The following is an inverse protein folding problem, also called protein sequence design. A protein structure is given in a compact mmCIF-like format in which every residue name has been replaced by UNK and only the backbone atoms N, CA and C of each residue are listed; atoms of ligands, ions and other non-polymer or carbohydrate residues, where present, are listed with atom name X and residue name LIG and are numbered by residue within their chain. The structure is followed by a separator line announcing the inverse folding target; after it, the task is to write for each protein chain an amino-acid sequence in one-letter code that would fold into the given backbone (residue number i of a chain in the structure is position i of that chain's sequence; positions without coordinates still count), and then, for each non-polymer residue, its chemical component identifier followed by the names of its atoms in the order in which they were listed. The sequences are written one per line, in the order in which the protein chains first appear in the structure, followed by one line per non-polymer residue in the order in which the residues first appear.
data_IF_013160930216
#
_entry.id   IF_013160930216
#
_cell.length_a   1.000
_cell.length_b   1.000
_cell.length_c   1.000
_cell.angle_alpha   90.00
_cell.angle_beta   90.00
_cell.angle_gamma   90.00
#
_symmetry.space_group_name_H-M   'P 1'
#
loop_
_entity.id
_entity.type
_entity.pdbx_description
1 polymer ?
#
# COMPACT_ATOMS: atom_id res chain seq x y z
N UNK A 1 -5.68 -29.40 56.78
CA UNK A 1 -6.31 -29.44 57.95
C UNK A 1 -5.74 -28.89 59.08
N UNK A 2 -6.37 -27.57 58.94
CA UNK A 2 -6.13 -26.45 60.47
C UNK A 2 -7.16 -25.69 60.51
N UNK A 3 -8.43 -25.27 60.51
CA UNK A 3 -9.31 -24.71 61.43
C UNK A 3 -8.72 -24.17 62.37
N UNK A 4 -9.52 -23.15 63.22
CA UNK A 4 -10.78 -22.04 62.93
C UNK A 4 -10.87 -20.85 63.92
N UNK A 5 -11.80 -19.80 63.59
CA UNK A 5 -12.78 -19.16 64.71
C UNK A 5 -12.05 -18.39 65.78
N UNK A 6 -12.53 -17.50 65.94
CA UNK A 6 -13.57 -16.70 66.22
C UNK A 6 -13.72 -15.24 67.46
N UNK A 7 -15.04 -14.18 67.04
CA UNK A 7 -15.28 -13.53 68.09
C UNK A 7 -14.40 -12.49 68.24
N UNK A 8 -15.33 -11.40 68.74
CA UNK A 8 -16.63 -10.78 68.36
C UNK A 8 -16.71 -9.11 69.14
N UNK A 9 -18.00 -8.43 68.25
CA UNK A 9 -18.03 -7.29 69.07
C UNK A 9 -18.04 -6.62 70.15
N UNK A 10 -18.43 -5.30 70.19
CA UNK A 10 -18.66 -4.13 71.37
C UNK A 10 -20.45 -3.75 70.53
N UNK A 11 -21.44 -3.54 71.11
CA UNK A 11 -22.59 -2.89 70.59
C UNK A 11 -22.99 -1.38 71.12
N UNK A 12 -23.99 -0.87 70.25
CA UNK A 12 -24.88 0.37 70.24
C UNK A 12 -25.08 1.66 71.05
N UNK A 13 -25.24 2.26 70.45
CA UNK A 13 -26.39 3.76 70.81
C UNK A 13 -26.96 3.93 70.15
N UNK A 14 -28.36 4.01 69.95
CA UNK A 14 -29.18 4.67 69.51
C UNK A 14 -29.50 6.20 69.49
N UNK A 15 -29.85 7.23 68.35
CA UNK A 15 -30.61 8.02 67.98
C UNK A 15 -31.28 8.93 68.90
N UNK A 16 -30.88 10.11 69.31
CA UNK A 16 -32.02 11.24 69.07
C UNK A 16 -32.39 12.10 68.04
N UNK A 17 -33.37 12.40 67.61
CA UNK A 17 -33.85 12.87 66.58
C UNK A 17 -33.90 14.58 66.51
N UNK A 18 -33.55 15.24 65.48
CA UNK A 18 -33.95 16.72 65.07
C UNK A 18 -34.15 17.12 63.87
N UNK A 19 -35.58 17.61 63.91
CA UNK A 19 -36.05 17.87 63.22
C UNK A 19 -35.15 18.41 61.98
N UNK A 20 -35.63 18.11 60.14
CA UNK A 20 -35.98 19.08 59.30
C UNK A 20 -36.81 20.64 59.26
N UNK A 21 -35.62 21.70 58.92
CA UNK A 21 -36.15 22.72 58.96
C UNK A 21 -36.03 22.66 57.24
N UNK A 22 -37.16 23.36 56.66
CA UNK A 22 -37.46 23.42 54.83
C UNK A 22 -36.90 24.64 54.49
N UNK A 23 -35.76 25.52 54.98
CA UNK A 23 -35.81 26.93 54.18
C UNK A 23 -34.68 27.03 53.77
N UNK A 24 -33.73 26.27 53.83
CA UNK A 24 -32.43 26.50 52.42
C UNK A 24 -32.22 25.89 50.74
N UNK A 25 -33.15 26.61 50.43
CA UNK A 25 -32.86 26.60 49.14
C UNK A 25 -32.67 27.94 48.45
N UNK A 26 -31.46 27.92 48.58
CA UNK A 26 -30.72 29.04 48.04
C UNK A 26 -30.04 28.72 46.92
N UNK A 27 -30.22 28.30 45.86
CA UNK A 27 -29.11 27.30 44.58
C UNK A 27 -28.86 28.81 43.91
N UNK A 28 -27.98 29.67 44.31
CA UNK A 28 -26.81 30.49 43.48
C UNK A 28 -25.92 29.02 42.56
N UNK A 29 -26.38 28.72 41.35
CA UNK A 29 -25.93 28.64 40.35
C UNK A 29 -24.04 29.74 40.16
N UNK A 30 -23.25 29.26 41.09
CA UNK A 30 -22.25 30.39 40.18
C UNK A 30 -22.00 29.87 39.00
N UNK A 31 -22.35 29.77 37.91
CA UNK A 31 -22.14 30.32 36.31
C UNK A 31 -20.71 30.56 36.53
N UNK A 32 -20.10 30.22 37.35
CA UNK A 32 -18.31 30.20 36.89
C UNK A 32 -17.71 28.94 36.27
N UNK A 33 -17.08 29.10 35.21
CA UNK A 33 -15.61 28.11 35.03
C UNK A 33 -16.34 27.27 34.44
N UNK A 34 -16.97 26.80 33.30
CA UNK A 34 -16.71 26.18 32.02
C UNK A 34 -15.48 26.52 31.04
N UNK A 35 -15.18 27.74 31.41
CA UNK A 35 -13.67 27.99 30.44
C UNK A 35 -12.59 27.61 31.03
N UNK A 36 -12.59 27.54 32.75
CA UNK A 36 -11.30 26.96 33.15
C UNK A 36 -11.41 25.85 33.47
N UNK A 37 -11.91 24.81 33.51
CA UNK A 37 -12.69 23.38 33.51
C UNK A 37 -12.01 22.56 32.04
N UNK A 38 -12.29 23.41 30.76
CA UNK A 38 -11.31 22.90 29.40
C UNK A 38 -10.03 22.98 29.41
N UNK A 39 -9.37 24.53 30.50
CA UNK A 39 -8.23 23.62 30.42
C UNK A 39 -7.13 23.04 31.34
N UNK A 40 -8.04 22.50 32.06
CA UNK A 40 -7.06 21.27 32.77
C UNK A 40 -6.95 20.09 32.11
N UNK A 41 -7.63 19.32 31.11
CA UNK A 41 -7.47 18.28 30.30
C UNK A 41 -6.20 18.26 29.98
N UNK A 42 -5.15 17.74 30.34
CA UNK A 42 -3.72 17.77 29.08
C UNK A 42 -4.13 16.99 27.87
N UNK A 43 -4.06 18.12 26.77
CA UNK A 43 -3.98 17.50 25.59
C UNK A 43 -3.99 16.16 24.85
N UNK A 44 -5.09 15.12 24.80
CA UNK A 44 -5.39 13.98 24.54
C UNK A 44 -4.28 13.08 23.57
N UNK A 45 -2.84 12.95 23.87
CA UNK A 45 -1.85 12.17 22.81
C UNK A 45 -2.03 10.90 22.69
N UNK A 46 -2.68 10.15 21.23
CA UNK A 46 -2.85 9.01 20.58
C UNK A 46 -1.62 8.72 21.33
N UNK A 47 -0.10 8.36 20.93
CA UNK A 47 0.73 8.14 20.78
C UNK A 47 1.25 7.13 22.10
N UNK A 48 0.37 7.85 23.59
CA UNK A 48 1.14 7.43 24.92
C UNK A 48 -0.66 5.91 24.99
N UNK A 49 -1.64 5.84 24.15
CA UNK A 49 -2.11 4.84 24.44
C UNK A 49 -2.34 3.44 23.23
N UNK A 50 -0.95 3.65 22.68
CA UNK A 50 -0.37 2.77 22.09
C UNK A 50 0.79 1.37 22.31
N UNK A 51 0.76 0.17 21.73
CA UNK A 51 1.58 -0.68 22.34
C UNK A 51 2.92 -0.26 22.27
N UNK A 52 3.38 -0.34 24.22
CA UNK A 52 4.80 0.06 24.23
C UNK A 52 5.93 -1.01 23.51
N UNK A 53 5.43 -2.13 23.34
CA UNK A 53 6.26 -3.14 22.71
C UNK A 53 6.38 -3.23 21.16
N UNK A 54 5.81 -1.99 20.55
CA UNK A 54 6.15 -1.91 18.98
C UNK A 54 7.03 -2.00 18.32
N UNK A 55 6.93 -2.00 16.85
CA UNK A 55 8.29 -2.53 16.25
C UNK A 55 8.97 -0.90 16.29
N UNK A 56 11.01 -1.60 15.92
CA UNK A 56 11.42 -0.52 15.99
C UNK A 56 11.73 0.48 14.80
N UNK A 57 11.94 1.61 15.02
CA UNK A 57 12.09 2.87 13.82
C UNK A 57 13.02 2.04 11.96
N UNK A 58 13.61 1.40 12.40
CA UNK A 58 14.79 0.57 11.84
C UNK A 58 14.26 -0.93 11.14
N UNK A 59 13.29 -1.20 12.13
CA UNK A 59 12.36 -2.46 11.66
C UNK A 59 10.84 -1.71 10.85
N UNK A 60 10.89 -0.61 10.93
CA UNK A 60 9.59 0.37 10.50
C UNK A 60 10.05 0.64 9.15
N UNK A 61 11.55 0.83 9.03
CA UNK A 61 12.19 1.11 7.73
C UNK A 61 12.23 0.18 6.71
N UNK A 62 12.80 -1.18 7.26
CA UNK A 62 13.13 -2.42 6.31
C UNK A 62 11.29 -2.99 5.85
N UNK A 63 10.49 -2.99 6.79
CA UNK A 63 9.27 -2.94 6.26
C UNK A 63 8.56 -1.86 5.23
N UNK A 64 8.49 -0.95 5.24
CA UNK A 64 8.77 0.47 4.29
C UNK A 64 9.45 -0.14 2.71
N UNK A 65 10.51 -0.22 2.96
CA UNK A 65 11.36 -0.24 1.99
C UNK A 65 11.05 -1.73 1.00
N UNK A 66 10.68 -3.00 2.01
CA UNK A 66 10.30 -4.06 1.16
C UNK A 66 9.26 -3.80 0.43
N UNK A 67 8.33 -3.20 1.76
CA UNK A 67 6.79 -2.83 0.55
C UNK A 67 6.63 -2.01 -0.27
N UNK A 68 7.25 -0.86 -0.45
CA UNK A 68 7.61 -0.31 -1.53
C UNK A 68 8.40 -0.65 -3.04
N UNK A 69 9.43 -0.81 -2.56
CA UNK A 69 10.34 -1.48 -3.53
C UNK A 69 9.94 -3.05 -4.26
N UNK A 70 9.36 -3.67 -4.04
CA UNK A 70 8.56 -4.70 -4.35
C UNK A 70 9.36 -5.24 -5.68
N UNK A 71 8.26 -5.96 -6.51
CA UNK A 71 8.01 -5.70 -8.49
C UNK A 71 8.63 -5.14 -8.93
N UNK A 72 7.65 -3.40 -8.11
CA UNK A 72 7.74 -2.44 -8.98
C UNK A 72 8.77 -1.58 -9.72
N UNK A 73 10.01 -2.49 -8.42
CA UNK A 73 11.53 -1.52 -8.77
C UNK A 73 11.89 -2.39 -10.28
N UNK A 74 11.59 -3.60 -10.26
CA UNK A 74 11.87 -4.68 -11.43
C UNK A 74 11.68 -4.02 -12.72
N UNK A 75 10.39 -2.58 -12.99
CA UNK A 75 10.14 -2.58 -13.92
C UNK A 75 10.24 -0.95 -14.42
N UNK A 76 10.75 -0.58 -13.61
CA UNK A 76 11.78 1.25 -14.05
C UNK A 76 12.07 1.37 -15.23
N UNK A 77 13.13 -0.06 -15.70
CA UNK A 77 13.61 0.43 -17.45
C UNK A 77 12.59 0.73 -17.73
N UNK A 78 11.39 -0.35 -17.99
CA UNK A 78 10.43 -0.29 -18.67
C UNK A 78 10.16 1.84 -19.09
N UNK A 79 9.43 1.51 -17.63
CA UNK A 79 9.81 3.62 -17.76
C UNK A 79 10.39 4.78 -18.23
N UNK A 80 11.68 3.92 -18.02
CA UNK A 80 12.62 4.78 -18.52
C UNK A 80 12.73 4.55 -20.14
N UNK A 81 12.19 3.00 -20.54
CA UNK A 81 12.43 3.49 -22.25
C UNK A 81 10.46 4.30 -22.69
N UNK A 82 9.78 4.17 -21.80
CA UNK A 82 8.76 5.17 -21.97
C UNK A 82 9.17 6.72 -22.38
N UNK A 83 10.30 6.85 -21.68
CA UNK A 83 10.35 8.73 -21.45
C UNK A 83 11.91 8.97 -21.55
N UNK A 84 12.82 8.26 -21.92
CA UNK A 84 14.26 8.78 -22.26
C UNK A 84 14.72 9.15 -21.19
N UNK A 85 16.18 9.23 -20.74
CA UNK A 85 17.10 8.89 -20.22
C UNK A 85 17.05 10.52 -19.24
N UNK A 86 16.95 11.20 -19.97
CA UNK A 86 16.64 12.94 -18.81
C UNK A 86 15.47 13.32 -18.73
N UNK A 87 14.27 12.82 -19.21
CA UNK A 87 13.06 13.18 -18.92
C UNK A 87 12.68 12.17 -17.42
N UNK A 88 13.29 10.90 -18.04
CA UNK A 88 12.78 9.82 -17.22
C UNK A 88 13.32 9.97 -15.77
N UNK A 89 14.65 10.17 -15.79
CA UNK A 89 15.36 11.07 -14.26
C UNK A 89 14.72 11.66 -13.81
N UNK A 90 14.64 12.94 -14.19
CA UNK A 90 13.83 14.21 -13.88
C UNK A 90 12.22 13.91 -13.08
N UNK A 91 11.59 13.16 -14.13
CA UNK A 91 10.27 12.86 -13.73
C UNK A 91 10.03 11.99 -12.43
N UNK A 92 10.63 10.28 -12.60
CA UNK A 92 11.14 9.46 -11.74
C UNK A 92 11.48 10.39 -10.03
N UNK A 93 12.37 11.61 -9.84
CA UNK A 93 12.11 12.41 -8.66
C UNK A 93 10.83 13.18 -8.17
N UNK A 94 10.17 13.82 -9.33
CA UNK A 94 9.49 14.27 -9.38
C UNK A 94 8.04 13.87 -8.73
N UNK A 95 8.01 12.98 -9.69
CA UNK A 95 6.65 11.85 -8.82
C UNK A 95 6.71 11.13 -7.38
N UNK A 96 8.54 10.74 -6.83
CA UNK A 96 8.87 10.43 -6.12
C UNK A 96 8.19 11.50 -4.95
N UNK A 97 9.20 12.61 -5.19
CA UNK A 97 8.76 13.70 -3.84
C UNK A 97 7.05 13.83 -3.97
N UNK A 98 6.29 14.03 -5.22
CA UNK A 98 4.84 13.56 -4.89
C UNK A 98 4.13 12.68 -4.62
N UNK A 99 4.45 11.16 -4.57
CA UNK A 99 3.78 10.33 -4.11
C UNK A 99 4.41 10.25 -2.51
N UNK A 100 5.47 10.82 -2.10
CA UNK A 100 5.88 10.84 -0.79
C UNK A 100 5.12 12.38 -0.12
N UNK A 101 5.16 13.15 -0.54
CA UNK A 101 4.15 14.35 0.38
C UNK A 101 2.99 13.59 0.46
N UNK A 102 1.98 13.03 -0.68
CA UNK A 102 1.13 12.70 -0.91
C UNK A 102 0.68 11.34 0.95
N UNK A 103 2.21 10.51 1.43
CA UNK A 103 1.94 9.69 2.08
C UNK A 103 1.96 10.77 3.68
N UNK A 104 2.80 11.50 3.56
CA UNK A 104 3.24 12.78 4.66
C UNK A 104 1.48 13.21 4.83
N UNK A 105 1.37 13.76 4.13
CA UNK A 105 -0.04 14.41 4.44
C UNK A 105 -0.85 13.49 4.93
N UNK A 106 -1.19 12.07 4.52
CA UNK A 106 -1.89 11.23 5.00
C UNK A 106 -1.57 10.99 6.48
N UNK A 107 -0.41 10.80 6.63
CA UNK A 107 -0.39 10.20 7.83
C UNK A 107 -0.23 11.48 8.96
N UNK A 108 -0.05 12.26 8.45
CA UNK A 108 -0.17 13.67 9.34
C UNK A 108 -1.24 14.11 9.96
N UNK A 109 -2.41 14.13 9.01
CA UNK A 109 -4.04 14.02 9.01
C UNK A 109 -4.29 13.08 9.35
N UNK A 110 -3.93 11.56 9.76
CA UNK A 110 -4.55 10.45 10.32
C UNK A 110 -4.01 11.03 11.64
N UNK A 111 -2.87 11.55 11.99
CA UNK A 111 -1.99 11.59 13.72
C UNK A 111 -3.26 12.63 14.33
N UNK A 112 -3.55 14.02 13.39
CA UNK A 112 -4.56 15.32 14.04
C UNK A 112 -5.39 14.28 14.01
N UNK A 113 -6.41 13.70 13.33
CA UNK A 113 -7.69 13.63 13.57
C UNK A 113 -7.75 12.05 14.74
N UNK A 114 -6.67 11.73 14.88
CA UNK A 114 -6.90 10.68 16.04
C UNK A 114 -6.84 11.38 17.22
N UNK A 115 -6.19 12.68 17.96
CA UNK A 115 -6.19 13.38 18.67
C UNK A 115 -7.67 14.08 18.95
N UNK A 116 -8.55 14.83 17.83
CA UNK A 116 -9.46 15.31 17.82
C UNK A 116 -11.06 14.10 17.79
N UNK A 117 -10.36 13.01 17.76
CA UNK A 117 -11.43 11.40 17.63
C UNK A 117 -11.09 10.98 19.00
N UNK A 118 -10.07 11.02 20.10
CA UNK A 118 -9.51 10.50 21.20
C UNK A 118 -9.19 9.25 21.25
N UNK A 119 -8.87 8.42 19.61
CA UNK A 119 -8.68 7.20 19.58
C UNK A 119 -6.64 6.95 19.22
N UNK A 120 -6.77 6.12 19.42
CA UNK A 120 -4.69 5.92 19.59
C UNK A 120 -4.44 5.82 18.11
N UNK A 121 -4.83 5.01 17.36
CA UNK A 121 -4.46 4.88 15.90
C UNK A 121 -5.68 4.35 14.65
N UNK A 122 -5.52 4.60 13.64
CA UNK A 122 -6.32 4.76 12.84
C UNK A 122 -5.37 4.08 11.54
N UNK A 123 -6.39 2.76 10.68
CA UNK A 123 -5.56 2.45 9.69
C UNK A 123 -6.33 3.73 8.03
N UNK A 124 -6.13 3.58 6.70
CA UNK A 124 -6.20 4.25 5.71
C UNK A 124 -7.66 4.57 5.61
N UNK A 125 -8.28 3.52 5.39
CA UNK A 125 -10.37 3.63 5.82
C UNK A 125 -10.32 3.96 6.43
N UNK A 126 -10.15 4.21 7.71
CA UNK A 126 -10.59 4.65 9.30
C UNK A 126 -10.31 6.10 9.26
N UNK A 127 -9.07 6.33 9.11
CA UNK A 127 -8.87 7.83 8.52
C UNK A 127 -9.64 8.75 7.70
N UNK A 128 -9.85 7.96 6.43
CA UNK A 128 -10.65 8.63 6.04
C UNK A 128 -12.23 8.85 6.11
N UNK A 129 -12.81 7.58 6.85
CA UNK A 129 -13.88 8.07 7.68
C UNK A 129 -14.09 8.89 8.81
N UNK A 130 -12.73 8.98 9.68
CA UNK A 130 -13.03 9.91 10.73
C UNK A 130 -12.80 11.44 10.14
N UNK A 131 -11.87 11.67 9.19
CA UNK A 131 -11.91 13.06 8.94
C UNK A 131 -13.37 13.58 8.51
N UNK A 132 -14.12 12.68 6.96
CA UNK A 132 -15.54 13.18 6.80
C UNK A 132 -16.56 13.44 8.06
N UNK A 133 -16.35 12.46 9.21
CA UNK A 133 -17.46 12.58 10.23
C UNK A 133 -17.09 13.68 11.47
N UNK A 134 -15.66 14.11 11.68
CA UNK A 134 -15.29 15.29 11.89
C UNK A 134 -16.10 16.57 10.97
N UNK A 135 -15.22 16.26 9.30
CA UNK A 135 -15.37 17.36 9.07
C UNK A 135 -16.85 18.47 8.85
N UNK A 136 -16.71 18.97 7.54
CA UNK A 136 -17.56 19.89 7.63
C UNK A 136 -19.12 19.20 7.59
N UNK A 137 -20.26 19.83 8.34
CA UNK A 137 -21.55 19.34 8.14
C UNK A 137 -22.08 18.63 6.77
N UNK A 138 -21.63 19.31 5.96
CA UNK A 138 -22.50 18.55 4.28
C UNK A 138 -21.49 17.13 4.06
N UNK A 139 -20.06 17.49 4.56
CA UNK A 139 -19.67 16.39 4.21
C UNK A 139 -19.83 15.01 5.21
N UNK A 140 -20.22 15.06 6.16
CA UNK A 140 -20.35 14.17 7.31
C UNK A 140 -21.19 12.67 6.95
N UNK A 141 -22.57 12.94 6.09
CA UNK A 141 -23.42 12.16 5.59
C UNK A 141 -22.47 11.32 4.43
N UNK A 142 -21.17 11.29 3.73
CA UNK A 142 -20.48 10.52 3.00
C UNK A 142 -19.69 9.94 3.73
N UNK A 143 -19.08 10.03 5.34
CA UNK A 143 -17.80 9.07 6.07
C UNK A 143 -17.92 7.41 5.88
N UNK A 144 -18.54 6.89 5.98
CA UNK A 144 -19.28 5.82 5.55
C UNK A 144 -19.52 5.40 3.94
N UNK A 145 -19.59 6.26 3.30
CA UNK A 145 -19.22 5.95 1.61
C UNK A 145 -17.25 6.36 1.65
N UNK A 146 -16.45 7.01 1.84
CA UNK A 146 -14.95 7.14 1.92
C UNK A 146 -14.44 6.09 2.59
N UNK A 147 -15.00 5.46 3.77
CA UNK A 147 -14.53 4.44 3.93
C UNK A 147 -14.52 3.53 3.26
N UNK A 148 -15.78 3.31 2.54
CA UNK A 148 -15.89 2.15 1.48
C UNK A 148 -15.28 2.20 0.49
N UNK A 149 -14.82 3.33 -0.15
CA UNK A 149 -14.54 3.84 -1.26
C UNK A 149 -12.44 2.94 -1.20
N UNK A 150 -12.51 3.69 0.08
CA UNK A 150 -10.78 3.07 0.39
C UNK A 150 -10.66 2.03 0.53
N UNK A 151 -11.49 1.07 0.99
CA UNK A 151 -11.39 -0.32 1.73
C UNK A 151 -11.46 -0.80 0.07
N UNK A 152 -12.80 -0.71 -0.52
CA UNK A 152 -12.78 -1.00 -2.01
C UNK A 152 -11.82 -1.11 -2.77
N UNK A 153 -11.12 0.15 -3.24
CA UNK A 153 -9.98 0.32 -3.74
C UNK A 153 -8.83 -0.36 -3.34
N UNK A 154 -8.37 -0.53 -2.19
CA UNK A 154 -6.96 -1.09 -1.80
C UNK A 154 -7.74 -2.61 -1.93
N UNK A 155 -8.46 -2.96 -1.50
CA UNK A 155 -8.97 -4.61 -2.02
C UNK A 155 -8.65 -5.01 -3.37
N UNK A 156 -9.43 -3.90 -4.10
CA UNK A 156 -9.35 -4.40 -5.83
C UNK A 156 -7.45 -4.07 -5.88
N UNK A 157 -7.08 -3.19 -5.60
CA UNK A 157 -5.43 -2.92 -5.47
C UNK A 157 -4.78 -4.23 -5.51
N UNK A 158 -4.99 -4.80 -4.58
CA UNK A 158 -4.25 -6.19 -4.05
C UNK A 158 -4.53 -7.57 -5.05
N UNK A 159 -5.72 -7.02 -5.74
CA UNK A 159 -6.20 -8.26 -6.08
C UNK A 159 -5.78 -7.96 -7.71
N UNK A 160 -5.48 -6.50 -7.94
CA UNK A 160 -4.99 -6.41 -9.21
C UNK A 160 -3.81 -6.71 -9.13
N UNK A 161 -3.04 -6.75 -8.21
CA UNK A 161 -1.33 -7.02 -7.79
C UNK A 161 -1.65 -8.22 -7.79
N UNK A 162 -2.42 -9.49 -7.66
CA UNK A 162 -2.38 -10.58 -7.33
C UNK A 162 -2.63 -11.44 -9.14
N UNK A 163 -3.38 -10.32 -10.08
CA UNK A 163 -2.82 -11.21 -11.35
C UNK A 163 -1.22 -10.44 -11.94
N UNK A 164 -0.70 -9.67 -12.02
CA UNK A 164 0.54 -9.12 -12.44
C UNK A 164 1.16 -10.37 -11.57
N UNK A 165 1.55 -10.47 -10.65
CA UNK A 165 2.65 -11.74 -9.89
C UNK A 165 1.95 -13.16 -10.83
N UNK A 166 0.96 -13.53 -10.98
CA UNK A 166 0.70 -14.37 -11.61
C UNK A 166 1.09 -14.43 -12.87
N UNK A 167 0.79 -13.29 -13.89
CA UNK A 167 1.56 -13.24 -15.40
C UNK A 167 3.07 -13.55 -14.75
N UNK A 168 3.80 -12.57 -14.10
CA UNK A 168 5.35 -12.23 -13.90
C UNK A 168 5.96 -13.78 -13.60
N UNK A 169 5.12 -14.81 -12.47
CA UNK A 169 5.62 -16.01 -12.49
C UNK A 169 5.48 -16.62 -13.10
N UNK A 170 4.50 -16.58 -13.97
CA UNK A 170 4.28 -18.08 -15.63
C UNK A 170 5.63 -17.36 -16.31
N UNK A 171 5.53 -15.67 -16.51
CA UNK A 171 6.59 -15.53 -17.69
C UNK A 171 8.02 -15.73 -17.12
N UNK A 172 8.17 -15.65 -16.04
CA UNK A 172 9.68 -16.42 -15.67
C UNK A 172 9.90 -17.72 -15.79
N UNK A 173 8.77 -18.88 -15.16
CA UNK A 173 9.03 -20.47 -15.74
C UNK A 173 8.92 -20.53 -17.18
N UNK A 174 7.93 -19.73 -17.86
CA UNK A 174 8.08 -20.04 -19.42
C UNK A 174 9.43 -19.68 -20.29
N UNK A 175 9.86 -18.52 -19.55
CA UNK A 175 11.61 -18.21 -20.40
C UNK A 175 12.42 -19.50 -19.91
N UNK A 176 11.97 -19.93 -18.40
CA UNK A 176 13.61 -20.82 -18.21
C UNK A 176 13.48 -22.17 -18.81
N UNK A 177 11.75 -22.66 -18.58
CA UNK A 177 11.13 -23.97 -19.03
C UNK A 177 11.91 -24.15 -20.20
N UNK A 178 10.96 -23.67 -20.77
CA UNK A 178 10.98 -23.63 -22.73
C UNK A 178 12.24 -23.47 -23.21
N UNK A 179 13.16 -22.21 -22.86
CA UNK A 179 14.48 -22.57 -23.28
C UNK A 179 15.56 -23.65 -22.57
N UNK A 180 15.28 -24.16 -21.45
CA UNK A 180 16.24 -25.23 -20.84
C UNK A 180 15.76 -26.57 -21.59
N UNK A 181 14.51 -26.90 -21.52
CA UNK A 181 13.66 -28.02 -21.85
C UNK A 181 13.27 -28.41 -23.76
N UNK A 182 13.65 -27.42 -24.60
CA UNK A 182 13.12 -27.33 -25.83
C UNK A 182 11.61 -27.24 -25.64
N UNK A 183 11.10 -27.17 -24.84
CA UNK A 183 9.54 -27.34 -25.30
C UNK A 183 8.99 -25.74 -25.88
N UNK A 184 7.89 -25.95 -26.56
CA UNK A 184 7.14 -24.80 -27.09
C UNK A 184 5.44 -24.56 -26.35
N UNK A 185 5.95 -24.25 -24.96
CA UNK A 185 4.40 -24.07 -24.20
C UNK A 185 4.46 -22.94 -24.45
N UNK A 186 2.52 -22.27 -24.89
CA UNK A 186 2.19 -21.10 -24.59
C UNK A 186 2.35 -19.91 -23.20
N UNK A 187 2.24 -18.95 -22.61
CA UNK A 187 2.40 -18.05 -21.37
C UNK A 187 1.48 -18.90 -20.66
N UNK A 188 0.31 -18.92 -21.36
CA UNK A 188 -1.24 -19.24 -20.65
C UNK A 188 -1.53 -20.73 -19.73
N UNK A 189 -0.19 -21.91 -20.39
CA UNK A 189 -0.15 -23.35 -19.80
C UNK A 189 0.42 -22.28 -18.61
N UNK A 190 1.86 -21.84 -18.49
CA UNK A 190 2.72 -21.67 -17.21
C UNK A 190 1.36 -20.69 -16.22
N UNK A 191 0.64 -19.80 -16.95
CA UNK A 191 -0.30 -19.07 -15.87
C UNK A 191 -1.54 -19.79 -15.17
N UNK A 192 -1.79 -21.38 -16.10
CA UNK A 192 -2.80 -22.64 -15.30
C UNK A 192 -2.14 -23.38 -14.48
N UNK A 193 -0.44 -23.34 -14.70
CA UNK A 193 0.50 -23.98 -13.48
C UNK A 193 0.64 -23.25 -12.35
N UNK A 194 0.96 -21.36 -12.46
CA UNK A 194 0.98 -20.69 -11.54
C UNK A 194 -0.37 -20.64 -10.80
N UNK A 195 -1.60 -20.70 -11.05
CA UNK A 195 -2.76 -20.65 -10.26
C UNK A 195 -2.70 -22.07 -8.93
N UNK A 196 -2.54 -23.09 -9.38
CA UNK A 196 -2.04 -24.26 -8.54
C UNK A 196 -1.38 -24.28 -6.79
N UNK A 197 -0.25 -23.62 -7.04
CA UNK A 197 0.56 -23.72 -5.81
C UNK A 197 -0.46 -22.01 -5.38
N UNK A 198 -1.03 -21.71 -6.15
CA UNK A 198 -1.44 -19.76 -5.32
C UNK A 198 -2.66 -20.09 -5.07
N UNK A 199 -3.87 -21.34 -4.97
CA UNK A 199 -4.67 -21.93 -4.63
C UNK A 199 -4.25 -22.62 -3.41
N UNK A 200 -3.05 -23.00 -3.34
CA UNK A 200 -2.26 -23.95 -1.88
C UNK A 200 -2.47 -22.61 -0.88
N UNK A 201 -1.56 -21.47 -1.65
CA UNK A 201 -0.67 -20.34 -0.40
C UNK A 201 -1.95 -19.80 0.03
N UNK A 202 -2.70 -19.19 -1.15
CA UNK A 202 -3.62 -18.30 -0.57
C UNK A 202 -5.13 -19.17 0.03
N UNK A 203 -4.68 -20.14 0.57
CA UNK A 203 -5.60 -20.62 1.72
C UNK A 203 -5.34 -20.20 3.03
N UNK A 204 -4.15 -20.14 3.18
CA UNK A 204 -3.37 -19.88 4.21
C UNK A 204 -4.12 -18.88 5.11
N UNK A 205 -4.79 -18.87 6.50
CA UNK A 205 -5.15 -18.00 6.88
C UNK A 205 -4.75 -16.82 7.94
N UNK A 206 -3.47 -18.45 8.47
CA UNK A 206 -2.61 -17.29 9.82
C UNK A 206 -1.58 -16.68 9.28
N UNK A 207 -0.92 -15.53 9.26
CA UNK A 207 -0.07 -14.81 8.83
C UNK A 207 1.26 -15.23 9.71
N UNK A 208 1.14 -15.84 10.56
CA UNK A 208 2.35 -16.48 11.23
C UNK A 208 3.12 -17.67 10.02
N UNK A 209 2.56 -18.17 9.40
CA UNK A 209 2.86 -19.32 8.89
C UNK A 209 3.66 -18.79 7.68
N UNK A 210 3.21 -17.59 6.86
CA UNK A 210 3.67 -16.65 5.98
C UNK A 210 5.36 -15.99 6.37
N UNK A 211 5.13 -15.81 7.65
CA UNK A 211 6.48 -15.16 8.13
C UNK A 211 7.62 -15.86 7.46
N UNK A 212 8.23 -17.14 7.79
CA UNK A 212 9.53 -17.88 6.86
C UNK A 212 9.57 -17.62 5.74
N UNK A 213 8.89 -17.98 5.16
CA UNK A 213 8.48 -18.15 3.22
C UNK A 213 8.60 -16.00 3.15
N UNK A 214 8.09 -15.14 3.55
CA UNK A 214 8.69 -13.84 3.59
C UNK A 214 9.58 -13.77 3.55
N UNK A 215 10.55 -13.93 4.95
CA UNK A 215 12.08 -13.95 5.25
C UNK A 215 12.89 -14.66 3.78
N UNK A 216 12.14 -15.69 3.69
CA UNK A 216 13.21 -16.43 2.52
C UNK A 216 13.06 -15.59 1.09
N UNK A 217 12.22 -15.17 0.39
CA UNK A 217 11.77 -14.39 -0.24
C UNK A 217 12.37 -13.32 -0.57
N UNK A 218 12.52 -12.48 1.02
CA UNK A 218 13.44 -11.22 0.93
C UNK A 218 14.77 -11.46 0.70
N UNK A 219 15.11 -12.45 1.03
CA UNK A 219 16.76 -12.77 0.22
C UNK A 219 16.65 -13.42 -1.05
N UNK A 220 16.03 -13.91 -1.40
CA UNK A 220 15.84 -14.56 -2.95
C UNK A 220 15.58 -13.14 -3.29
N UNK A 221 15.11 -11.87 -3.14
CA UNK A 221 14.84 -10.56 -3.77
C UNK A 221 16.31 -10.06 -3.64
N UNK A 222 16.70 -10.02 -2.39
CA UNK A 222 18.33 -9.90 -2.62
C UNK A 222 19.10 -10.02 -3.88
N UNK A 223 19.57 -11.27 -3.21
CA UNK A 223 20.04 -12.22 -4.54
C UNK A 223 19.87 -12.05 -6.02
N UNK A 224 18.51 -12.08 -6.02
CA UNK A 224 18.30 -11.59 -7.68
C UNK A 224 18.04 -10.18 -8.22
N UNK A 225 18.79 -9.52 -7.31
CA UNK A 225 18.85 -7.74 -7.39
C UNK A 225 20.51 -7.72 -7.76
N UNK A 226 21.17 -8.29 -6.78
CA UNK A 226 23.03 -8.43 -7.02
C UNK A 226 23.04 -8.76 -8.32
N UNK A 227 22.52 -10.25 -8.43
CA UNK A 227 22.97 -10.78 -10.19
C UNK A 227 22.38 -10.03 -11.30
N UNK A 228 21.11 -8.76 -10.98
CA UNK A 228 20.42 -8.07 -12.12
C UNK A 228 21.32 -6.84 -11.99
N UNK A 229 22.03 -6.26 -11.13
CA UNK A 229 23.22 -5.12 -11.23
C UNK A 229 24.35 -5.46 -11.88
N UNK A 230 24.58 -6.91 -11.46
CA UNK A 230 25.70 -7.70 -12.14
C UNK A 230 25.80 -7.61 -13.55
N UNK A 231 24.61 -7.98 -13.90
CA UNK A 231 24.55 -7.58 -15.69
C UNK A 231 24.22 -6.45 -16.44
N UNK A 232 23.80 -6.14 -15.43
CA UNK A 232 23.89 -4.51 -15.63
C UNK A 232 24.98 -3.67 -16.01
N UNK A 233 25.93 -4.24 -15.26
CA UNK A 233 27.12 -3.53 -15.05
C UNK A 233 28.94 -4.08 -15.98
N UNK A 234 28.11 -5.53 -16.34
CA UNK A 234 29.05 -6.73 -16.91
C UNK A 234 30.22 -6.18 -18.12
N UNK A 235 29.60 -4.94 -18.85
CA UNK A 235 29.94 -4.32 -20.12
C UNK A 235 29.94 -2.88 -20.19
N UNK A 236 30.39 -2.55 -21.53
CA UNK A 236 30.47 -0.79 -21.05
C UNK A 236 29.08 -0.17 -21.62
N UNK A 237 28.49 0.26 -21.19
CA UNK A 237 27.06 1.10 -21.43
C UNK A 237 27.60 1.96 -22.49
N UNK A 238 26.46 1.76 -23.39
CA UNK A 238 26.21 2.58 -24.58
C UNK A 238 25.26 3.52 -24.36
N UNK A 239 25.41 5.10 -24.60
CA UNK A 239 24.16 6.16 -24.08
C UNK A 239 23.64 6.66 -25.76
N UNK A 240 24.69 6.33 -26.45
CA UNK A 240 24.32 7.40 -28.28
C UNK A 240 23.24 6.64 -28.59
N UNK A 241 22.64 5.39 -28.17
CA UNK A 241 21.33 5.59 -28.75
C UNK A 241 20.16 5.19 -28.30
N UNK A 242 20.03 5.80 -26.94
CA UNK A 242 18.90 5.91 -25.96
C UNK A 242 18.64 7.41 -26.39
N UNK A 243 17.47 7.89 -26.59
CA UNK A 243 16.14 9.07 -26.13
C UNK A 243 16.81 9.95 -24.95
N UNK A 244 17.13 10.95 -25.12
CA UNK A 244 16.72 12.15 -23.47
C UNK A 244 15.28 11.95 -23.24
N UNK A 245 14.49 11.95 -24.26
CA UNK A 245 13.06 11.99 -24.19
C UNK A 245 12.29 11.92 -25.55
N UNK A 246 11.40 10.84 -25.21
CA UNK A 246 10.56 9.31 -25.70
C UNK A 246 9.92 10.40 -26.20
N UNK A 247 8.93 9.81 -27.03
CA UNK A 247 7.62 10.49 -27.88
C UNK A 247 6.52 10.49 -26.59
N UNK A 248 5.67 11.72 -26.83
CA UNK A 248 5.15 12.21 -26.18
C UNK A 248 3.79 11.02 -25.87
N UNK A 249 3.47 9.74 -26.71
CA UNK A 249 2.53 9.37 -26.53
C UNK A 249 2.82 8.36 -25.44
N UNK A 250 4.07 8.28 -25.42
CA UNK A 250 4.55 7.13 -24.45
C UNK A 250 4.61 7.43 -22.63
N UNK A 251 4.70 9.03 -22.48
CA UNK A 251 4.63 9.68 -21.42
C UNK A 251 3.99 8.68 -20.33
N UNK A 252 2.34 8.70 -20.91
CA UNK A 252 1.53 8.24 -19.95
C UNK A 252 1.84 6.66 -19.39
N UNK A 253 2.21 6.36 -19.93
CA UNK A 253 2.75 4.83 -19.86
C UNK A 253 3.86 5.10 -18.38
N UNK A 254 5.05 5.89 -18.56
CA UNK A 254 6.20 6.20 -17.79
C UNK A 254 5.33 6.78 -16.79
N UNK A 255 4.73 8.11 -16.48
CA UNK A 255 3.94 8.08 -15.34
C UNK A 255 3.01 6.80 -14.29
N UNK A 256 2.39 5.99 -15.13
CA UNK A 256 1.62 5.06 -14.85
C UNK A 256 2.34 3.62 -13.91
N UNK A 257 3.63 3.51 -14.78
CA UNK A 257 4.66 2.54 -13.95
C UNK A 257 5.34 3.05 -12.87
N UNK A 258 6.26 4.36 -12.87
CA UNK A 258 6.39 4.46 -12.11
C UNK A 258 5.51 4.87 -10.92
N UNK A 259 4.68 5.42 -10.81
CA UNK A 259 3.27 5.30 -9.93
C UNK A 259 2.58 4.37 -9.25
N UNK A 260 2.89 3.06 -10.22
CA UNK A 260 2.74 1.65 -9.70
C UNK A 260 4.06 1.44 -8.79
N UNK A 261 4.78 1.75 -9.62
CA UNK A 261 6.44 1.26 -8.85
C UNK A 261 6.55 1.74 -6.97
N UNK A 262 5.98 3.10 -6.94
CA UNK A 262 5.88 3.77 -5.61
C UNK A 262 4.72 3.11 -5.04
N UNK A 263 3.95 2.22 -5.44
CA UNK A 263 2.86 1.56 -4.34
C UNK A 263 3.46 1.13 -3.04
N UNK A 264 2.80 1.32 -2.18
CA UNK A 264 3.29 0.85 -0.91
C UNK A 264 2.44 1.94 0.10
N UNK A 265 1.25 2.35 -0.22
CA UNK A 265 -0.12 3.32 0.98
C UNK A 265 -1.02 2.33 1.81
N UNK A 266 -1.16 0.85 0.76
CA UNK A 266 -1.57 -0.02 1.84
C UNK A 266 -0.64 -0.37 3.40
N UNK A 267 0.14 -0.57 2.86
CA UNK A 267 1.19 -0.91 4.54
C UNK A 267 1.53 0.36 5.36
N UNK A 268 1.69 1.80 4.52
CA UNK A 268 1.89 2.79 5.39
C UNK A 268 1.34 2.49 6.58
N UNK A 269 0.07 2.72 6.92
CA UNK A 269 -1.05 3.24 8.42
C UNK A 269 -0.51 1.76 8.98
N UNK A 270 -0.53 0.72 8.53
CA UNK A 270 -0.30 -0.73 9.63
C UNK A 270 1.53 -0.56 10.17
N UNK A 271 2.20 -0.19 9.14
CA UNK A 271 3.62 -0.14 9.36
C UNK A 271 3.71 0.94 10.88
N UNK A 272 3.13 2.02 10.68
CA UNK A 272 2.85 3.44 11.69
C UNK A 272 2.51 3.06 13.00
N UNK A 273 1.49 2.63 12.83
CA UNK A 273 0.11 1.64 13.78
C UNK A 273 1.60 0.66 14.38
N UNK A 274 2.01 -0.03 13.85
CA UNK A 274 3.37 -1.13 14.86
C UNK A 274 4.34 -0.09 15.78
N UNK A 275 4.96 1.02 15.10
CA UNK A 275 5.74 1.57 16.00
C UNK A 275 5.30 1.88 17.39
N UNK A 276 6.98 1.98 18.03
CA UNK A 276 7.20 1.84 19.26
C UNK A 276 7.10 3.24 20.13
N UNK A 277 7.79 4.43 18.27
CA UNK A 277 8.21 5.76 18.54
C UNK A 277 7.24 6.47 17.27
N UNK A 278 6.14 6.50 17.33
CA UNK A 278 5.21 6.86 16.03
C UNK A 278 5.72 8.38 15.50
N UNK A 279 6.24 9.15 16.45
CA UNK A 279 6.77 10.67 16.37
C UNK A 279 7.75 10.61 15.25
N UNK A 280 8.45 9.75 15.23
CA UNK A 280 9.96 9.51 14.73
C UNK A 280 9.23 9.04 12.99
N UNK A 281 8.40 8.95 12.90
CA UNK A 281 7.64 8.20 11.60
C UNK A 281 8.08 9.56 10.72
N UNK A 282 7.55 10.23 10.69
CA UNK A 282 7.21 11.74 10.09
C UNK A 282 8.64 12.95 10.61
N UNK A 283 9.58 12.04 11.80
CA UNK A 283 10.47 13.32 12.12
C UNK A 283 11.36 13.49 11.10
N UNK A 284 12.96 14.53 11.81
CA UNK A 284 13.79 14.61 10.62
C UNK A 284 15.12 14.05 11.67
N UNK A 285 15.47 12.98 10.76
CA UNK A 285 15.43 12.31 9.67
C UNK A 285 13.88 11.21 9.67
N UNK A 286 12.86 11.23 9.50
CA UNK A 286 12.01 10.53 9.35
C UNK A 286 12.36 9.37 8.70
N UNK A 287 11.34 8.10 9.46
CA UNK A 287 11.28 6.54 8.82
C UNK A 287 10.90 6.37 7.39
N UNK A 288 9.76 7.52 6.72
CA UNK A 288 8.98 7.68 5.52
C UNK A 288 9.97 8.25 4.98
N UNK A 289 10.67 9.44 5.30
CA UNK A 289 11.20 10.33 4.15
C UNK A 289 12.42 9.43 3.63
N UNK A 290 13.39 9.14 4.94
CA UNK A 290 14.57 7.86 4.33
C UNK A 290 14.41 6.66 3.65
N UNK A 291 12.71 6.02 4.09
CA UNK A 291 12.44 4.60 2.68
C UNK A 291 12.33 5.48 1.67
N UNK A 292 11.69 6.60 1.51
CA UNK A 292 11.33 7.50 0.31
C UNK A 292 12.57 7.75 -0.28
N UNK A 293 13.74 8.36 0.32
CA UNK A 293 14.49 8.81 -0.41
C UNK A 293 15.23 7.90 -1.57
N UNK A 294 15.82 6.35 -0.08
CA UNK A 294 15.97 5.18 -0.85
C UNK A 294 15.24 4.54 -2.17
N UNK A 295 14.09 4.74 -1.67
CA UNK A 295 13.21 4.19 -2.98
C UNK A 295 13.72 4.76 -4.20
N UNK A 296 13.44 6.09 -4.53
CA UNK A 296 13.47 6.56 -5.31
C UNK A 296 14.77 6.87 -5.95
N UNK A 297 15.99 6.68 -5.02
CA UNK A 297 17.10 6.21 -5.47
C UNK A 297 17.33 5.01 -6.33
N UNK A 298 17.12 4.12 -5.61
CA UNK A 298 17.44 2.62 -6.07
C UNK A 298 16.50 2.60 -7.37
N UNK A 299 15.42 3.45 -7.94
CA UNK A 299 14.12 3.17 -8.80
C UNK A 299 15.40 4.41 -9.96
N UNK A 300 15.75 5.48 -9.65
CA UNK A 300 16.39 6.21 -10.43
C UNK A 300 17.53 5.50 -10.89
N UNK A 301 18.29 4.69 -10.52
CA UNK A 301 19.38 4.05 -10.32
C UNK A 301 18.78 2.75 -11.55
N UNK A 302 18.65 1.99 -11.21
CA UNK A 302 17.76 0.76 -11.70
C UNK A 302 17.13 1.02 -12.67
N UNK A 303 16.14 2.31 -12.80
CA UNK A 303 15.91 2.55 -14.46
C UNK A 303 16.45 2.57 -15.48
N UNK A 304 17.13 4.01 -14.86
CA UNK A 304 18.21 4.92 -15.86
C UNK A 304 19.39 3.55 -16.63
N UNK A 305 19.87 2.76 -15.38
CA UNK A 305 21.09 2.05 -16.31
C UNK A 305 20.44 0.72 -16.31
N UNK A 306 19.56 0.28 -16.47
CA UNK A 306 18.73 -0.98 -17.26
C UNK A 306 18.20 -0.92 -18.59
N UNK A 307 17.51 0.66 -18.64
CA UNK A 307 17.21 1.44 -19.78
C UNK A 307 18.28 1.49 -21.05
N UNK A 308 19.53 1.99 -20.31
CA UNK A 308 20.80 2.35 -21.01
C UNK A 308 21.23 0.67 -21.47
N UNK A 309 21.12 -0.26 -20.59
CA UNK A 309 21.75 -1.95 -21.03
C UNK A 309 21.04 -2.51 -21.79
N UNK A 310 19.22 -2.44 -21.81
CA UNK A 310 18.42 -3.21 -22.46
C UNK A 310 18.10 -2.42 -24.01
N UNK A 311 17.43 -0.85 -23.68
CA UNK A 311 17.34 -0.50 -24.97
C UNK A 311 15.94 -0.96 -25.02
N UNK A 312 15.33 -0.95 -26.51
CA UNK A 312 14.02 -0.79 -26.84
C UNK A 312 13.56 -2.31 -26.25
N UNK A 313 14.66 -3.02 -26.32
CA UNK A 313 14.26 -4.88 -25.73
C UNK A 313 13.82 -4.65 -24.31
N UNK A 314 13.68 -3.74 -23.48
CA UNK A 314 12.97 -4.12 -22.33
C UNK A 314 11.78 -4.41 -22.24
N UNK A 315 11.74 -5.12 -21.00
CA UNK A 315 10.85 -5.84 -20.74
C UNK A 315 9.69 -5.83 -19.31
N UNK A 316 8.44 -5.99 -19.32
CA UNK A 316 7.36 -5.50 -18.33
C UNK A 316 8.75 -5.83 -16.73
N UNK A 317 9.65 -6.71 -16.63
CA UNK A 317 10.37 -6.44 -15.40
C UNK A 317 11.82 -6.94 -16.16
N UNK A 318 13.07 -5.71 -15.80
CA UNK A 318 14.47 -6.49 -15.83
C UNK A 318 14.87 -7.77 -15.98
N UNK A 319 14.36 -8.69 -14.94
CA UNK A 319 14.85 -9.85 -14.86
C UNK A 319 14.51 -10.92 -15.76
N UNK A 320 13.74 -10.26 -16.69
CA UNK A 320 12.89 -10.87 -17.88
C UNK A 320 14.08 -10.52 -19.00
N UNK A 321 15.01 -9.90 -18.85
CA UNK A 321 15.95 -9.22 -19.92
C UNK A 321 17.53 -9.88 -19.58
N UNK A 322 17.40 -10.81 -18.26
CA UNK A 322 18.63 -11.29 -18.36
C UNK A 322 19.05 -12.39 -19.17
N UNK A 323 20.34 -12.67 -19.73
CA UNK A 323 20.49 -13.46 -20.98
C UNK A 323 20.19 -14.74 -20.46
N UNK A 324 20.07 -15.91 -21.55
CA UNK A 324 20.10 -17.17 -20.97
C UNK A 324 21.22 -17.98 -19.99
N UNK A 325 21.19 -18.74 -19.23
CA UNK A 325 22.47 -19.12 -18.71
C UNK A 325 22.24 -19.11 -17.27
N UNK A 326 23.18 -19.78 -16.26
CA UNK A 326 23.10 -20.53 -15.30
C UNK A 326 22.83 -19.11 -14.33
N UNK A 327 23.12 -18.55 -14.23
CA UNK A 327 23.03 -17.22 -13.56
C UNK A 327 21.70 -16.22 -13.76
N UNK A 328 21.59 -16.11 -14.50
CA UNK A 328 20.34 -15.47 -15.25
C UNK A 328 19.22 -16.37 -15.16
N UNK A 329 19.03 -17.58 -15.34
CA UNK A 329 17.77 -18.68 -15.42
C UNK A 329 17.82 -18.48 -13.43
N UNK A 330 18.72 -18.89 -13.06
CA UNK A 330 18.73 -18.80 -11.29
C UNK A 330 17.67 -17.34 -10.77
N UNK A 331 18.67 -16.08 -11.30
CA UNK A 331 17.01 -15.12 -11.05
C UNK A 331 16.41 -15.00 -10.90
N UNK A 332 16.06 -15.67 -12.46
CA UNK A 332 14.43 -15.83 -12.78
C UNK A 332 13.66 -16.16 -11.93
N UNK A 333 14.03 -17.72 -11.59
CA UNK A 333 14.00 -18.51 -10.91
C UNK A 333 13.46 -18.62 -9.51
N UNK A 334 14.36 -17.49 -8.90
CA UNK A 334 14.46 -17.13 -7.55
C UNK A 334 13.63 -15.91 -7.74
N UNK A 335 13.81 -15.28 -8.45
CA UNK A 335 12.45 -14.29 -8.58
C UNK A 335 11.12 -14.48 -8.14
N UNK A 336 10.78 -15.35 -9.15
CA UNK A 336 9.51 -16.56 -9.48
C UNK A 336 9.22 -16.54 -8.43
N UNK A 337 9.55 -17.62 -7.30
CA UNK A 337 9.61 -18.19 -6.24
C UNK A 337 9.57 -17.16 -5.04
N UNK A 338 10.33 -16.22 -4.78
CA UNK A 338 10.35 -14.84 -4.03
C UNK A 338 8.55 -14.15 -4.24
N UNK A 339 8.05 -13.83 -5.16
CA UNK A 339 6.70 -13.61 -5.51
C UNK A 339 5.69 -14.42 -5.82
N UNK A 340 5.90 -15.62 -5.49
CA UNK A 340 5.09 -16.73 -4.90
C UNK A 340 4.68 -16.48 -3.56
N UNK A 341 6.12 -16.41 -2.67
CA UNK A 341 5.57 -16.05 -0.98
C UNK A 341 4.93 -14.94 -1.14
N UNK A 342 5.10 -14.20 -1.86
CA UNK A 342 4.94 -12.59 -1.31
C UNK A 342 3.70 -12.62 -1.68
N UNK A 343 2.94 -13.47 -2.91
CA UNK A 343 1.57 -13.01 -2.99
C UNK A 343 0.81 -14.21 -1.64
N UNK A 344 0.76 -14.84 -1.01
CA UNK A 344 0.00 -15.27 -0.17
C UNK A 344 0.41 -14.53 0.85
N UNK A 345 1.28 -13.46 1.26
CA UNK A 345 1.46 -12.50 2.14
C UNK A 345 -0.06 -11.13 1.85
N UNK A 346 0.19 -10.68 0.42
CA UNK A 346 0.01 -9.85 -0.21
C UNK A 346 -2.18 -10.03 -0.34
N UNK A 347 -2.18 -11.39 -0.81
CA UNK A 347 -3.76 -11.47 -0.80
C UNK A 347 -4.30 -12.15 0.61
N UNK A 348 -3.49 -12.20 1.99
CA UNK A 348 -4.22 -12.30 3.26
C UNK A 348 -4.95 -11.03 3.67
N UNK A 349 -4.60 -10.14 3.43
CA UNK A 349 -4.78 -8.65 3.59
C UNK A 349 -6.19 -7.97 3.16
N UNK A 350 -6.66 -8.13 1.79
CA UNK A 350 -7.77 -7.93 1.26
C UNK A 350 -8.89 -8.81 1.42
N UNK A 351 -8.33 -10.00 1.79
CA UNK A 351 -9.67 -11.17 2.14
C UNK A 351 -10.11 -11.21 3.29
N UNK A 352 -9.10 -10.55 4.60
CA UNK A 352 -9.34 -10.48 5.84
C UNK A 352 -10.65 -8.92 5.52
N UNK A 353 -9.98 -8.08 5.12
CA UNK A 353 -11.11 -6.70 4.92
C UNK A 353 -12.50 -7.46 4.19
N UNK A 354 -12.48 -8.19 3.16
CA UNK A 354 -13.38 -8.29 2.43
C UNK A 354 -14.28 -9.28 3.59
N UNK A 355 -14.14 -10.33 4.44
CA UNK A 355 -14.01 -11.30 5.23
C UNK A 355 -15.11 -10.57 6.35
N UNK A 356 -14.28 -9.93 7.19
CA UNK A 356 -14.50 -8.28 7.91
C UNK A 356 -16.21 -7.63 7.41
N UNK A 357 -16.19 -7.29 6.21
CA UNK A 357 -17.22 -6.81 5.59
C UNK A 357 -18.69 -7.31 5.23
N UNK A 358 -18.21 -9.05 5.26
CA UNK A 358 -19.79 -9.88 4.38
C UNK A 358 -20.02 -11.00 5.40
N UNK A 359 -18.78 -11.37 7.00
CA UNK A 359 -18.94 -12.36 7.53
C UNK A 359 -20.21 -12.55 8.27
N UNK A 360 -21.05 -11.25 8.57
CA UNK A 360 -21.98 -11.18 9.33
C UNK A 360 -23.48 -11.49 8.24
N UNK A 361 -23.34 -12.18 7.09
CA UNK A 361 -24.15 -12.23 6.07
C UNK A 361 -24.22 -13.91 6.09
N UNK A 362 -23.56 -14.26 6.81
CA UNK A 362 -23.28 -16.14 6.60
C UNK A 362 -23.44 -16.65 7.80
N UNK A 363 -24.24 -17.70 8.09
CA UNK A 363 -24.47 -18.69 8.89
C UNK A 363 -22.59 -19.32 9.79
N UNK A 364 -22.55 -18.95 10.78
CA UNK A 364 -21.21 -18.95 11.44
C UNK A 364 -21.05 -20.57 11.24
N UNK A 365 -21.38 -21.97 11.19
CA UNK A 365 -21.24 -23.42 10.60
C UNK A 365 -20.54 -23.60 8.96
N UNK A 366 -21.23 -22.30 8.46
CA UNK A 366 -20.58 -22.03 6.69
C UNK A 366 -19.56 -21.17 6.75
N UNK A 367 -18.94 -20.72 7.67
CA UNK A 367 -17.97 -19.53 7.96
C UNK A 367 -16.81 -20.44 7.62
N UNK A 368 -16.10 -21.46 7.69
CA UNK A 368 -15.55 -21.99 7.08
C UNK A 368 -15.06 -22.61 5.47
N UNK A 369 -16.25 -22.77 5.32
CA UNK A 369 -16.51 -23.11 3.42
C UNK A 369 -16.54 -21.76 2.63
N UNK A 370 -17.48 -21.22 3.47
CA UNK A 370 -17.63 -19.55 2.92
C UNK A 370 -15.98 -19.03 2.79
N UNK A 371 -15.59 -18.97 3.60
CA UNK A 371 -13.92 -18.39 2.94
C UNK A 371 -13.32 -19.48 2.05
N UNK A 372 -13.68 -20.44 2.10
CA UNK A 372 -12.14 -20.99 1.34
C UNK A 372 -12.69 -20.98 -0.36
N UNK A 373 -14.31 -20.97 -0.26
CA UNK A 373 -15.11 -20.66 -1.88
C UNK A 373 -14.41 -19.33 -2.31
N UNK A 374 -14.96 -18.21 -1.66
CA UNK A 374 -14.34 -16.70 -1.94
C UNK A 374 -13.14 -16.90 -2.21
N UNK A 375 -12.17 -17.09 -1.49
CA UNK A 375 -10.48 -16.93 -1.81
C UNK A 375 -10.05 -17.93 -3.21
N UNK A 376 -11.20 -19.36 -3.35
CA UNK A 376 -10.31 -20.38 -4.31
C UNK A 376 -11.27 -18.99 -5.67
N UNK A 377 -12.44 -18.70 -5.20
CA UNK A 377 -13.03 -17.96 -6.55
C UNK A 377 -12.23 -16.88 -6.83
N UNK A 378 -11.47 -15.85 -6.15
CA UNK A 378 -11.00 -14.45 -6.81
C UNK A 378 -9.83 -14.90 -6.87
N UNK A 379 -9.08 -16.04 -6.40
CA UNK A 379 -7.69 -16.37 -7.37
C UNK A 379 -8.15 -16.93 -8.71
N UNK A 380 -8.86 -17.54 -8.80
CA UNK A 380 -9.58 -18.20 -10.16
C UNK A 380 -9.86 -17.20 -10.93
N UNK A 381 -10.24 -15.98 -10.45
CA UNK A 381 -10.76 -14.88 -11.45
C UNK A 381 -9.60 -14.02 -11.67
N UNK A 382 -8.52 -14.20 -10.90
CA UNK A 382 -7.33 -13.37 -10.94
C UNK A 382 -6.45 -14.25 -12.01
N UNK A 383 -6.39 -15.25 -12.14
CA UNK A 383 -5.87 -16.41 -12.93
C UNK A 383 -6.49 -16.41 -13.82
N UNK A 384 -7.86 -16.36 -14.24
CA UNK A 384 -8.63 -15.83 -15.55
C UNK A 384 -8.24 -14.72 -16.39
N UNK A 385 -8.10 -13.67 -15.40
CA UNK A 385 -7.98 -12.35 -15.93
C UNK A 385 -6.08 -12.15 -16.79
N UNK A 386 -5.59 -12.87 -15.47
CA UNK A 386 -3.98 -13.23 -15.96
C UNK A 386 -4.16 -13.64 -17.68
N UNK A 387 -4.59 -14.99 -17.73
CA UNK A 387 -5.01 -15.95 -18.68
C UNK A 387 -5.76 -14.89 -20.00
N UNK A 388 -6.41 -14.37 -19.12
CA UNK A 388 -7.14 -13.52 -20.74
C UNK A 388 -6.25 -12.13 -21.33
N UNK A 389 -4.72 -11.54 -20.69
CA UNK A 389 -4.08 -10.99 -21.09
C UNK A 389 -2.40 -11.01 -20.25
N UNK A 390 -2.14 -12.08 -21.41
CA UNK A 390 -1.12 -12.71 -21.04
C UNK A 390 0.53 -11.80 -21.25
N UNK A 391 0.71 -10.32 -20.57
CA UNK A 391 1.58 -9.53 -20.73
C UNK A 391 1.80 -9.10 -19.76
N UNK A 392 3.02 -9.12 -19.22
CA UNK A 392 2.92 -8.04 -17.68
C UNK A 392 3.21 -6.28 -17.99
N UNK A 393 3.04 -6.17 -19.07
CA UNK A 393 3.63 -4.50 -19.32
C UNK A 393 1.83 -4.26 -19.09
N UNK A 394 1.04 -3.84 -19.78
CA UNK A 394 -0.35 -3.67 -19.60
C UNK A 394 -0.82 -3.79 -18.23
N UNK A 395 -0.74 -4.52 -17.54
CA UNK A 395 -1.16 -4.85 -16.38
C UNK A 395 -0.40 -4.12 -15.51
N UNK A 396 0.80 -3.74 -15.27
CA UNK A 396 1.36 -2.80 -14.65
C UNK A 396 1.11 -1.38 -14.50
N UNK A 397 1.16 -1.03 -15.70
CA UNK A 397 0.70 0.10 -16.36
C UNK A 397 -1.00 0.92 -15.84
N UNK A 398 -2.04 -0.21 -16.09
CA UNK A 398 -3.32 -0.54 -16.05
C UNK A 398 -3.39 -0.49 -14.35
N UNK A 399 -3.00 -0.72 -13.41
CA UNK A 399 -2.80 -1.07 -11.78
C UNK A 399 -2.17 0.21 -11.41
N UNK A 400 -1.22 0.69 -11.88
CA UNK A 400 -0.71 1.53 -11.30
C UNK A 400 -1.51 3.43 -11.70
N UNK A 401 -2.12 3.54 -12.91
CA UNK A 401 -2.92 4.28 -13.30
C UNK A 401 -4.39 4.47 -12.49
N UNK A 402 -4.69 3.16 -12.45
CA UNK A 402 -6.37 3.19 -12.11
C UNK A 402 -6.21 3.31 -10.24
N UNK A 403 -5.62 2.54 -9.88
CA UNK A 403 -5.69 2.38 -8.27
C UNK A 403 -4.79 3.41 -7.72
N UNK A 404 -3.45 2.94 -7.66
CA UNK A 404 -2.67 3.76 -6.93
C UNK A 404 -2.44 5.31 -7.39
N UNK A 405 -3.13 6.13 -8.49
CA UNK A 405 -3.46 7.72 -8.69
C UNK A 405 -4.49 7.79 -7.66
N UNK A 406 -5.97 6.92 -7.42
CA UNK A 406 -7.02 7.22 -6.73
C UNK A 406 -6.24 7.22 -5.81
N UNK A 407 -5.71 6.04 -4.60
CA UNK A 407 -5.53 6.00 -3.92
C UNK A 407 -4.29 6.41 -2.95
N UNK A 408 -3.31 6.39 -4.00
CA UNK A 408 -2.00 6.90 -3.35
C UNK A 408 -1.72 8.47 -3.59
N UNK A 409 -2.77 9.22 -4.47
CA UNK A 409 -2.21 10.57 -4.87
C UNK A 409 -4.02 11.19 -4.64
N UNK A 410 -5.18 11.13 -4.99
CA UNK A 410 -6.57 11.55 -4.71
C UNK A 410 -6.87 11.53 -3.95
N UNK A 411 -7.39 10.23 -3.01
CA UNK A 411 -7.72 9.99 -1.70
C UNK A 411 -6.39 11.06 -0.28
N UNK A 412 -5.33 10.97 -0.33
CA UNK A 412 -4.79 11.62 0.17
C UNK A 412 -4.79 12.88 0.30
N UNK A 413 -4.69 13.94 -0.96
CA UNK A 413 -5.21 15.34 -1.08
C UNK A 413 -6.54 15.56 -1.09
N UNK A 414 -7.42 14.80 -1.00
CA UNK A 414 -9.33 14.89 -0.44
C UNK A 414 -9.13 14.76 0.85
N UNK A 415 -8.66 13.59 1.18
CA UNK A 415 -8.85 13.82 2.92
C UNK A 415 -8.40 15.28 3.60
N UNK A 416 -7.05 15.72 3.30
CA UNK A 416 -6.12 16.67 3.68
C UNK A 416 -7.19 17.74 3.47
N UNK A 417 -7.47 17.76 2.46
CA UNK A 417 -8.65 19.13 2.19
C UNK A 417 -9.77 19.08 2.82
N UNK A 418 -10.68 18.17 2.90
CA UNK A 418 -11.67 18.03 4.09
C UNK A 418 -11.18 18.33 5.01
N UNK A 419 -10.49 17.70 5.70
CA UNK A 419 -9.85 17.95 7.15
C UNK A 419 -9.61 19.46 7.76
N UNK A 420 -8.62 20.08 6.81
CA UNK A 420 -9.03 21.52 6.70
C UNK A 420 -9.55 22.33 6.37
N UNK A 421 -10.81 22.28 5.79
CA UNK A 421 -11.68 23.01 5.65
C UNK A 421 -13.10 23.42 6.64
N UNK A 422 -13.33 24.41 6.64
CA UNK A 422 -12.85 25.94 6.25
C UNK A 422 -11.56 26.61 5.92
N UNK A 423 -11.32 26.55 7.69
CA UNK A 423 -10.50 27.51 8.36
C UNK A 423 -8.74 27.34 8.13
N UNK A 424 -8.66 25.92 8.17
CA UNK A 424 -7.20 25.62 8.60
C UNK A 424 -6.14 25.23 6.92
N UNK A 425 -6.63 26.31 6.40
CA UNK A 425 -6.10 25.89 4.75
C UNK A 425 -4.57 27.12 4.29
N UNK A 426 -4.43 27.58 5.48
CA UNK A 426 -2.94 28.41 5.24
C UNK A 426 -3.08 29.62 4.65
N UNK A 427 -2.11 30.91 4.43
CA UNK A 427 -2.17 32.04 3.42
C UNK A 427 -2.75 31.70 2.18
N UNK A 428 -3.49 32.60 1.89
CA UNK A 428 -4.45 32.83 0.51
C UNK A 428 -4.93 31.20 0.60
N UNK A 429 -5.22 30.41 1.24
CA UNK A 429 -5.28 28.58 0.61
C UNK A 429 -4.22 27.98 -0.12
N UNK A 430 -3.39 28.23 0.27
CA UNK A 430 -2.04 27.59 -0.99
C UNK A 430 -2.34 25.72 -0.49
N UNK A 431 -2.54 25.34 0.45
CA UNK A 431 -3.44 23.92 0.39
C UNK A 431 -4.35 23.54 -0.29
N UNK A 432 -5.37 24.43 -0.04
CA UNK A 432 -6.63 23.89 -0.83
C UNK A 432 -6.01 24.01 -2.70
N UNK A 433 -5.11 24.69 -3.12
CA UNK A 433 -4.66 24.92 -4.59
C UNK A 433 -3.82 23.53 -4.80
N UNK A 434 -3.00 23.28 -3.86
CA UNK A 434 -1.93 22.20 -4.16
C UNK A 434 -2.36 21.02 -3.95
N UNK A 435 -3.69 20.52 -2.97
CA UNK A 435 -4.25 19.70 -3.65
C UNK A 435 -5.45 19.51 -4.60
N UNK A 436 -5.60 20.65 -4.91
CA UNK A 436 -6.58 20.48 -6.33
C UNK A 436 -5.38 20.11 -7.18
N UNK A 437 -4.41 20.73 -7.44
CA UNK A 437 -3.09 20.33 -8.43
C UNK A 437 -3.59 18.62 -8.71
N UNK A 438 -2.47 18.30 -7.15
CA UNK A 438 -2.36 16.99 -7.35
C UNK A 438 -3.96 15.75 -7.59
N UNK A 439 -5.02 16.78 -6.77
CA UNK A 439 -5.92 15.40 -7.38
C UNK A 439 -6.28 15.79 -8.95
N UNK A 440 -5.99 17.04 -9.67
CA UNK A 440 -5.60 17.08 -11.14
C UNK A 440 -4.95 15.73 -11.74
N UNK A 441 -3.77 16.15 -11.05
CA UNK A 441 -2.74 15.81 -11.51
C UNK A 441 -3.03 13.64 -11.47
N UNK A 442 -3.29 13.39 -10.64
CA UNK A 442 -4.02 12.25 -10.55
C UNK A 442 -5.54 11.90 -11.23
N UNK A 443 -6.60 12.42 -11.40
CA UNK A 443 -6.97 12.24 -12.42
C UNK A 443 -6.95 12.28 -14.20
N UNK A 444 -5.70 12.96 -13.93
CA UNK A 444 -5.09 12.82 -15.33
C UNK A 444 -4.03 11.76 -15.81
N UNK A 445 -3.26 11.21 -14.90
CA UNK A 445 -2.48 9.53 -14.98
C UNK A 445 -3.63 8.64 -15.02
N UNK A 446 -4.44 8.52 -14.41
CA UNK A 446 -5.37 7.28 -14.22
C UNK A 446 -5.99 7.85 -15.61
N UNK A 447 -6.84 8.68 -16.43
CA UNK A 447 -7.48 8.71 -17.54
C UNK A 447 -5.93 8.14 -18.38
N UNK A 448 -5.24 9.18 -18.60
CA UNK A 448 -4.12 8.70 -19.77
C UNK A 448 -3.32 7.73 -19.51
N UNK A 449 -3.24 7.11 -18.74
CA UNK A 449 -2.79 5.54 -18.42
C UNK A 449 -3.31 4.44 -18.20
N UNK A 450 -5.10 4.53 -18.62
CA UNK A 450 -5.74 3.56 -18.03
C UNK A 450 -6.22 3.52 -19.96
N UNK A 451 -6.13 4.46 -20.73
CA UNK A 451 -5.75 4.78 -21.90
C UNK A 451 -5.10 3.70 -22.43
N UNK A 452 -3.84 4.54 -22.51
CA UNK A 452 -2.50 3.48 -23.17
C UNK A 452 -2.79 2.40 -22.97
N UNK A 453 -3.05 1.96 -21.82
CA UNK A 453 -2.56 0.14 -21.13
C UNK A 453 -3.92 -0.27 -21.87
N UNK A 454 -5.01 0.28 -22.00
CA UNK A 454 -6.19 -0.62 -22.86
C UNK A 454 -5.85 -0.67 -24.97
N UNK A 455 -5.57 0.74 -25.03
CA UNK A 455 -4.67 0.41 -26.47
C UNK A 455 -3.98 -0.88 -26.16
N UNK A 456 -3.02 -0.82 -25.43
CA UNK A 456 -2.05 -2.05 -25.77
C UNK A 456 -2.03 -3.06 -25.59
N UNK A 457 -3.68 -3.40 -24.80
CA UNK A 457 -4.03 -4.33 -24.66
C UNK A 457 -5.32 -4.90 -26.10
N UNK A 458 -5.47 -3.84 -26.79
CA UNK A 458 -5.94 -4.23 -27.60
C UNK A 458 -5.46 -4.03 -29.46
N UNK A 459 -3.98 -3.50 -29.12
CA UNK A 459 -3.02 -3.81 -30.05
C UNK A 459 -2.56 -5.17 -30.33
N UNK A 460 -2.26 -5.68 -29.33
CA UNK A 460 -1.89 -7.00 -28.95
C UNK A 460 -3.00 -8.20 -29.83
N UNK A 461 -4.70 -7.60 -29.40
CA UNK A 461 -5.38 -8.73 -30.22
C UNK A 461 -5.51 -8.67 -31.48
N UNK A 462 -5.60 -7.32 -31.87
CA UNK A 462 -5.51 -6.54 -33.26
C UNK A 462 -4.82 -7.34 -34.64
N UNK A 463 -4.04 -7.56 -33.98
CA UNK A 463 -2.44 -8.51 -34.94
C UNK A 463 -2.11 -7.09 -35.52
N UNK A 464 -2.33 -5.82 -35.35
CA UNK A 464 -1.92 -4.49 -35.13
C UNK A 464 -0.41 -4.02 -34.70
N UNK A 465 0.95 -4.71 -35.08
CA UNK A 465 1.94 -5.06 -34.86
C UNK A 465 2.94 -4.15 -36.13
N UNK A 466 2.31 -3.07 -36.50
CA UNK A 466 2.98 -1.89 -37.41
C UNK A 466 3.12 -1.14 -36.82
#
# INVERSE_FOLDING_TARGET
MTNKEDSNAPPLEQKSASVFSLTDFNSRTNLTDKNQLSLAEDPYNPFEHRDENGASSGGALAHLLKSSLGTGILAMPLAFRNAGLLFGMIMTLVVGFLCTHCVHILVKTSHDICKEAKVPALGFAETAEKVFEYGPKGMRKHSNFAKQFVDGGLMATYYAAACVYIVFIATSFHDVINANCNLNWDVRIYIALTVIPCLFIGQIRNLKFLVPFSLMANVFIVVTFIITLYYMFDRPLVYSDKPLIAEASHIPLFFATVIFAMEGIGVVMPVENSMRKPQQFLGCPGVLNTAMITVVLLYAIIGFFGYVRFGEDVRGSVTLNLPEGWLGDTAKLLMAVAILFTFGLQFYVPNEILWRKISHKFNEDKHNTTQILLRTGIILLSGGVAAAIPNLEPFISLVGAVFFSLLGIFVPSFVETVYLWPNNLGWAKWKLWKNIFLGVCSILALIAGATASIIEIINMYSGSDD
#
